data_IF_296552430613
#
_entry.id   IF_296552430613
#
_cell.length_a   1.000
_cell.length_b   1.000
_cell.length_c   1.000
_cell.angle_alpha   90.00
_cell.angle_beta   90.00
_cell.angle_gamma   90.00
#
_symmetry.space_group_name_H-M   'P 1'
#
loop_
_entity.id
_entity.type
_entity.pdbx_description
1 polymer ?
#
# COMPACT_ATOMS: atom_id res chain seq x y z
N UNK A 1 16.61 -8.72 -5.14
CA UNK A 1 15.04 -8.14 -5.56
C UNK A 1 14.50 -6.68 -5.21
N UNK A 2 13.85 -5.90 -5.87
CA UNK A 2 13.22 -4.71 -6.03
C UNK A 2 12.81 -4.44 -7.01
N UNK A 3 11.20 -4.21 -5.89
CA UNK A 3 10.18 -3.45 -6.73
C UNK A 3 9.08 -2.61 -6.39
N UNK A 4 8.44 -2.18 -7.08
CA UNK A 4 7.07 -1.10 -6.81
C UNK A 4 6.08 -1.73 -7.03
N UNK A 5 4.74 -1.25 -6.30
CA UNK A 5 3.60 -1.95 -6.28
C UNK A 5 2.52 -1.12 -5.75
N UNK A 6 1.50 -1.26 -6.62
CA UNK A 6 0.27 -0.57 -5.91
C UNK A 6 -0.18 -0.97 -4.11
N UNK A 7 0.26 0.10 -3.77
CA UNK A 7 -0.27 -0.85 -2.44
C UNK A 7 -1.51 -0.57 -2.25
N UNK A 8 -2.06 -1.49 -1.68
CA UNK A 8 -3.63 -1.90 -1.06
C UNK A 8 -3.59 -2.05 0.33
N UNK A 9 -4.55 -1.40 1.07
CA UNK A 9 -4.68 -1.49 2.29
C UNK A 9 -4.89 -2.79 2.98
N UNK A 10 -4.11 -3.65 3.70
CA UNK A 10 -4.89 -4.74 4.06
C UNK A 10 -5.89 -4.71 4.94
N UNK A 11 -6.31 -3.76 5.50
CA UNK A 11 -7.26 -3.36 6.40
C UNK A 11 -8.09 -1.95 5.59
N UNK A 12 -9.63 -2.13 5.92
CA UNK A 12 -10.70 -0.91 5.45
C UNK A 12 -10.42 0.48 6.20
N UNK A 13 -9.86 -0.26 7.97
CA UNK A 13 -9.31 1.22 8.90
C UNK A 13 -8.03 1.66 8.52
N UNK A 14 -7.11 1.18 8.35
CA UNK A 14 -6.42 2.12 7.74
C UNK A 14 -6.32 3.17 6.84
N UNK A 15 -6.66 2.72 5.87
CA UNK A 15 -7.34 3.96 4.91
C UNK A 15 -8.01 4.82 5.67
N UNK A 16 -8.98 4.73 6.11
CA UNK A 16 -9.94 5.64 7.12
C UNK A 16 -8.76 6.76 7.93
N UNK A 17 -7.87 5.83 8.62
CA UNK A 17 -7.48 6.67 9.32
C UNK A 17 -6.51 7.70 8.74
N UNK A 18 -5.46 7.40 7.63
CA UNK A 18 -5.24 7.71 6.67
C UNK A 18 -5.52 9.16 6.11
N UNK A 19 -6.61 8.81 6.03
CA UNK A 19 -7.36 10.31 5.18
C UNK A 19 -7.95 11.21 6.11
N UNK A 20 -8.25 10.84 7.77
CA UNK A 20 -8.11 12.06 8.43
C UNK A 20 -7.24 12.43 8.93
N UNK A 21 -6.05 11.74 9.05
CA UNK A 21 -4.71 12.56 9.38
C UNK A 21 -4.58 13.36 8.41
N UNK A 22 -4.72 13.39 7.01
CA UNK A 22 -4.26 14.09 5.80
C UNK A 22 -5.29 15.24 5.93
N UNK A 23 -6.65 15.63 6.38
CA UNK A 23 -7.77 16.06 6.30
C UNK A 23 -7.37 17.30 7.35
N UNK A 24 -7.18 16.48 8.69
CA UNK A 24 -6.33 17.55 9.90
C UNK A 24 -4.75 18.08 9.62
N UNK A 25 -4.03 17.98 8.83
CA UNK A 25 -2.34 18.29 8.30
C UNK A 25 -3.38 19.53 7.24
N UNK A 26 -4.09 18.81 6.44
CA UNK A 26 -4.12 20.25 5.44
C UNK A 26 -5.02 21.20 5.75
N UNK A 27 -5.70 21.27 6.70
CA UNK A 27 -6.70 22.51 7.01
C UNK A 27 -6.35 23.02 8.74
N UNK A 28 -5.79 21.83 9.70
CA UNK A 28 -6.08 21.91 10.89
C UNK A 28 -4.43 23.27 11.09
N UNK A 29 -3.33 22.91 10.35
CA UNK A 29 -2.16 23.50 10.29
C UNK A 29 -2.20 24.68 9.78
N UNK A 30 -2.89 25.34 8.86
CA UNK A 30 -2.97 26.39 8.17
C UNK A 30 -4.02 27.41 8.70
N UNK A 31 -4.89 26.69 9.54
CA UNK A 31 -6.15 27.49 10.65
C UNK A 31 -5.44 28.07 11.67
N UNK A 32 -4.73 26.94 12.57
CA UNK A 32 -3.85 28.01 13.57
C UNK A 32 -2.90 28.43 13.18
N UNK A 33 -2.05 28.22 12.00
CA UNK A 33 -1.17 29.62 11.88
C UNK A 33 -1.92 31.22 11.40
N UNK A 34 -2.89 30.71 10.82
CA UNK A 34 -3.94 32.05 10.50
C UNK A 34 -4.13 32.58 11.72
N UNK A 35 -4.82 31.93 12.88
CA UNK A 35 -5.15 32.45 13.60
C UNK A 35 -4.12 32.75 14.66
N UNK A 36 -2.81 32.34 14.35
CA UNK A 36 -1.84 32.60 15.71
C UNK A 36 -1.01 34.15 14.83
N UNK A 37 -1.04 34.57 13.67
CA UNK A 37 -0.41 35.57 13.03
C UNK A 37 -1.05 36.84 12.78
N UNK A 38 -2.65 36.50 13.20
CA UNK A 38 -3.95 38.05 12.52
C UNK A 38 -3.41 38.35 11.01
N UNK A 39 -3.03 37.61 9.92
CA UNK A 39 -2.77 37.75 8.78
C UNK A 39 -3.31 36.55 8.39
N UNK A 40 -4.44 37.08 7.31
CA UNK A 40 -5.07 35.69 6.22
C UNK A 40 -4.46 35.69 5.36
N UNK A 41 -3.38 36.19 4.77
CA UNK A 41 -2.89 36.14 3.46
C UNK A 41 -1.58 35.30 3.61
N UNK A 42 -0.96 35.00 5.29
CA UNK A 42 -0.08 34.50 5.47
C UNK A 42 -0.66 32.47 5.36
N UNK A 43 -1.73 33.33 6.53
CA UNK A 43 -2.40 31.79 6.57
C UNK A 43 -2.30 31.22 4.89
N UNK A 44 -3.11 32.11 4.03
CA UNK A 44 -3.30 31.45 2.78
C UNK A 44 -2.38 30.99 2.40
N UNK A 45 -1.09 31.90 2.06
CA UNK A 45 -0.01 31.06 1.46
C UNK A 45 0.59 29.67 1.99
N UNK A 46 0.65 30.03 3.58
CA UNK A 46 0.89 28.36 4.32
C UNK A 46 0.39 27.38 3.66
N UNK A 47 -1.38 27.37 3.52
CA UNK A 47 -2.34 26.40 3.23
C UNK A 47 -2.27 25.41 2.19
N UNK A 48 -1.91 26.59 1.32
CA UNK A 48 -1.63 26.79 -0.33
C UNK A 48 0.00 25.44 -0.89
N UNK A 49 0.94 26.20 0.38
CA UNK A 49 2.23 25.26 0.61
C UNK A 49 2.38 23.53 1.39
N UNK A 50 1.48 23.75 2.30
CA UNK A 50 1.14 22.22 3.14
C UNK A 50 0.49 21.50 1.53
N UNK A 51 -0.34 21.93 1.39
CA UNK A 51 -1.21 21.56 0.25
C UNK A 51 -0.42 20.69 -0.88
N UNK A 52 0.50 21.75 -1.18
CA UNK A 52 1.17 21.05 -2.57
C UNK A 52 2.37 20.35 -2.23
N UNK A 53 2.54 20.33 -1.10
CA UNK A 53 3.77 19.32 -0.57
C UNK A 53 2.96 17.66 -0.55
N UNK A 54 1.79 17.96 0.61
CA UNK A 54 1.18 16.76 0.77
C UNK A 54 0.50 16.18 -0.88
N UNK A 55 0.40 16.93 -1.84
CA UNK A 55 0.29 16.34 -3.44
C UNK A 55 1.38 15.62 -3.99
N UNK A 56 2.37 16.04 -3.51
CA UNK A 56 3.74 16.01 -3.83
C UNK A 56 4.12 14.06 -3.13
N UNK A 57 3.84 13.93 -1.70
CA UNK A 57 3.96 12.96 -1.30
C UNK A 57 2.74 12.09 -2.06
N UNK A 58 1.15 11.95 -1.74
CA UNK A 58 0.46 11.44 -2.46
C UNK A 58 0.92 11.07 -3.77
N UNK A 59 1.39 11.10 -4.28
CA UNK A 59 1.69 11.16 -5.73
C UNK A 59 3.01 10.45 -5.92
N UNK A 60 3.89 10.38 -4.87
CA UNK A 60 4.98 10.05 -5.27
C UNK A 60 5.24 8.84 -4.08
N UNK A 61 4.52 8.79 -3.28
CA UNK A 61 4.31 7.35 -2.26
C UNK A 61 3.74 6.38 -2.96
N UNK A 62 4.42 5.58 -4.04
CA UNK A 62 4.57 4.24 -4.19
C UNK A 62 4.69 3.46 -2.95
N UNK A 63 4.30 2.29 -3.40
CA UNK A 63 4.91 1.18 -1.96
C UNK A 63 6.26 0.27 -2.86
N UNK A 64 6.76 -0.26 -1.93
CA UNK A 64 8.15 -0.82 -2.78
C UNK A 64 8.40 -2.05 -1.62
N UNK A 65 9.09 -3.18 -2.60
CA UNK A 65 9.71 -4.01 -1.20
C UNK A 65 11.03 -4.13 -2.00
N UNK A 66 11.64 -4.25 -0.89
CA UNK A 66 13.56 -4.63 -1.54
C UNK A 66 13.93 -6.05 -0.99
N UNK A 67 14.40 -7.01 -1.56
CA UNK A 67 14.72 -8.16 -0.98
C UNK A 67 16.12 -8.68 -1.29
N UNK A 68 16.96 -8.77 -0.05
CA UNK A 68 18.12 -9.10 0.12
C UNK A 68 18.62 -10.85 0.07
N UNK A 69 19.35 -11.03 0.44
CA UNK A 69 19.72 -12.67 0.92
C UNK A 69 19.44 -13.01 2.14
N UNK A 70 19.24 -11.91 3.36
CA UNK A 70 18.75 -12.24 4.42
C UNK A 70 17.05 -11.82 4.93
N UNK A 71 16.83 -10.52 4.69
CA UNK A 71 15.54 -10.49 4.75
C UNK A 71 14.78 -9.68 3.39
N UNK A 72 13.42 -9.31 3.76
CA UNK A 72 12.79 -8.51 2.72
C UNK A 72 12.55 -7.39 3.66
N UNK A 73 12.23 -6.11 2.84
CA UNK A 73 11.98 -4.73 3.34
C UNK A 73 11.11 -4.62 2.51
N UNK A 74 9.83 -4.06 3.17
CA UNK A 74 8.69 -3.57 2.53
C UNK A 74 8.59 -1.93 2.78
N UNK A 75 8.28 -1.27 2.57
CA UNK A 75 8.24 0.40 2.34
C UNK A 75 7.06 1.27 1.93
N UNK A 76 6.31 1.37 2.68
CA UNK A 76 5.00 2.43 2.30
C UNK A 76 4.96 4.05 3.22
N UNK A 77 4.87 4.99 2.26
CA UNK A 77 5.11 6.22 2.93
C UNK A 77 6.84 6.52 3.69
N UNK A 78 6.32 6.51 4.82
CA UNK A 78 7.36 6.33 6.33
C UNK A 78 7.12 5.43 6.86
N UNK A 79 6.77 4.08 6.80
CA UNK A 79 6.66 3.13 7.26
C UNK A 79 7.45 2.26 6.94
N UNK A 80 8.73 1.17 7.53
CA UNK A 80 9.66 0.86 6.90
C UNK A 80 9.29 -0.79 8.15
N UNK A 81 9.12 -1.86 7.30
CA UNK A 81 9.29 -3.12 7.93
C UNK A 81 10.06 -3.66 7.15
N UNK A 82 10.99 -4.30 8.31
CA UNK A 82 11.78 -5.24 7.97
C UNK A 82 11.51 -6.87 8.40
N UNK A 83 11.82 -7.73 7.35
CA UNK A 83 11.41 -9.24 7.78
C UNK A 83 13.05 -10.14 7.42
N UNK A 84 13.17 -10.45 8.77
CA UNK A 84 14.37 -11.69 8.62
C UNK A 84 13.61 -12.77 7.66
N UNK A 85 14.25 -13.52 6.91
CA UNK A 85 14.09 -14.90 6.75
C UNK A 85 14.34 -15.94 7.40
N UNK A 86 14.99 -15.69 8.48
CA UNK A 86 15.40 -17.21 9.32
C UNK A 86 13.89 -16.66 10.39
N UNK A 87 13.55 -15.88 9.98
CA UNK A 87 11.98 -15.61 11.24
C UNK A 87 10.52 -16.18 10.07
N UNK A 88 10.61 -16.50 9.20
CA UNK A 88 9.68 -16.76 8.06
C UNK A 88 9.38 -18.34 8.48
N UNK A 89 7.66 -19.13 8.69
CA UNK A 89 7.75 -20.15 8.20
C UNK A 89 7.52 -20.72 7.23
N UNK A 90 6.01 -19.31 6.42
CA UNK A 90 5.77 -19.85 5.30
C UNK A 90 5.39 -18.49 4.61
N UNK A 91 5.13 -18.41 3.61
CA UNK A 91 4.83 -17.57 2.47
C UNK A 91 3.58 -17.85 2.17
N UNK A 92 2.59 -16.69 2.28
CA UNK A 92 0.91 -17.28 1.37
C UNK A 92 0.76 -16.06 0.04
N UNK A 93 0.29 -16.37 -0.82
CA UNK A 93 0.15 -15.52 -2.22
C UNK A 93 -1.08 -15.51 -2.27
N UNK A 94 -2.04 -14.85 -2.60
CA UNK A 94 -3.42 -14.68 -2.27
C UNK A 94 -4.47 -13.92 -3.62
N UNK A 95 -5.20 -14.24 -4.67
CA UNK A 95 -5.38 -13.41 -5.21
C UNK A 95 -7.07 -12.83 -4.62
N UNK A 96 -7.72 -11.69 -4.33
CA UNK A 96 -9.19 -11.60 -3.66
C UNK A 96 -9.81 -10.44 -3.94
N UNK A 97 -10.83 -10.60 -4.40
CA UNK A 97 -11.93 -9.71 -4.58
C UNK A 97 -12.39 -8.95 -3.78
N UNK A 98 -11.41 -7.30 -3.27
CA UNK A 98 -12.12 -7.01 -2.88
C UNK A 98 -13.17 -5.51 -3.33
N UNK A 99 -14.02 -5.18 -1.98
CA UNK A 99 -15.59 -3.65 -2.97
C UNK A 99 -14.72 -3.02 -1.67
N UNK A 100 -14.50 -1.64 -2.58
CA UNK A 100 -14.16 -0.19 -1.88
C UNK A 100 -15.94 0.50 -2.41
N UNK A 101 -16.66 0.86 -1.42
CA UNK A 101 -17.51 2.01 -1.50
C UNK A 101 -17.58 2.93 -1.28
N UNK A 102 -17.50 3.93 -2.29
CA UNK A 102 -17.91 5.25 -2.45
C UNK A 102 -18.82 5.87 -2.68
N UNK A 103 -18.62 6.88 -2.48
CA UNK A 103 -20.07 8.33 -2.77
C UNK A 103 -20.99 7.80 -4.17
N UNK A 104 -19.86 7.32 -5.14
CA UNK A 104 -20.68 7.00 -6.37
C UNK A 104 -21.10 5.22 -6.55
N UNK A 105 -20.78 4.73 -5.36
CA UNK A 105 -21.75 3.07 -5.50
C UNK A 105 -20.09 2.34 -5.03
N UNK A 106 -20.28 0.74 -5.46
CA UNK A 106 -19.57 -0.45 -5.07
C UNK A 106 -18.52 -0.51 -6.23
N UNK A 107 -17.44 -0.11 -5.73
CA UNK A 107 -16.07 -0.10 -7.02
C UNK A 107 -15.55 -1.70 -6.31
N UNK A 108 -15.63 -2.64 -7.65
CA UNK A 108 -14.84 -3.95 -7.05
C UNK A 108 -13.33 -3.89 -7.68
N UNK A 109 -12.60 -4.48 -7.05
CA UNK A 109 -11.42 -4.71 -7.52
C UNK A 109 -10.39 -6.06 -7.30
N UNK A 110 -9.58 -6.46 -7.98
CA UNK A 110 -8.85 -7.80 -7.77
C UNK A 110 -7.84 -6.86 -6.72
N UNK A 111 -7.33 -7.96 -5.29
CA UNK A 111 -5.86 -7.51 -4.73
C UNK A 111 -5.24 -8.62 -4.53
N UNK A 112 -4.10 -8.60 -4.76
CA UNK A 112 -2.91 -9.64 -4.31
C UNK A 112 -2.61 -9.28 -2.97
N UNK A 113 -2.32 -10.32 -2.45
CA UNK A 113 -2.07 -10.48 -0.96
C UNK A 113 -1.09 -11.17 -0.75
N UNK A 114 -0.10 -11.07 -0.23
CA UNK A 114 1.55 -11.57 0.59
C UNK A 114 1.23 -11.48 2.25
N UNK A 115 1.15 -12.55 2.51
CA UNK A 115 1.31 -13.16 3.66
C UNK A 115 2.53 -13.84 4.22
N UNK A 116 3.28 -13.45 5.50
CA UNK A 116 4.44 -13.87 6.34
C UNK A 116 4.12 -14.46 7.40
N UNK A 117 4.14 -15.48 7.73
CA UNK A 117 3.77 -16.00 8.96
C UNK A 117 4.86 -16.58 9.83
N UNK A 118 5.67 -15.82 10.55
CA UNK A 118 6.77 -15.59 11.31
C UNK A 118 6.57 -16.58 12.62
N UNK A 119 7.84 -17.14 13.47
CA UNK A 119 7.67 -17.03 15.09
C UNK A 119 6.86 -16.29 15.53
N UNK A 120 6.61 -16.61 16.55
CA UNK A 120 5.98 -16.57 17.72
C UNK A 120 4.41 -15.43 17.46
N UNK A 121 3.83 -16.28 16.18
CA UNK A 121 2.41 -16.51 15.83
C UNK A 121 2.56 -14.77 15.08
N UNK A 122 3.17 -14.26 14.85
CA UNK A 122 3.62 -12.89 13.85
C UNK A 122 3.28 -13.16 12.46
N UNK A 123 2.07 -11.97 12.10
CA UNK A 123 1.55 -12.14 10.84
C UNK A 123 1.79 -11.23 10.46
N UNK A 124 2.70 -11.14 9.07
CA UNK A 124 3.06 -9.53 8.18
C UNK A 124 1.95 -9.65 6.76
N UNK A 125 1.07 -8.54 6.75
CA UNK A 125 -0.01 -8.94 5.48
C UNK A 125 0.32 -7.17 4.44
N UNK A 126 1.02 -7.77 3.19
CA UNK A 126 0.93 -6.65 2.45
C UNK A 126 -0.44 -7.03 1.14
N UNK A 127 -0.94 -6.04 0.43
CA UNK A 127 -1.73 -5.95 0.04
C UNK A 127 -1.34 -5.32 -1.63
N UNK A 128 -1.14 -5.35 -3.03
CA UNK A 128 -1.09 -4.71 -4.00
C UNK A 128 -2.73 -4.91 -4.47
N UNK A 129 -3.24 -3.77 -5.13
CA UNK A 129 -3.88 -3.59 -6.49
C UNK A 129 -3.73 -4.56 -7.49
N UNK A 130 -4.32 -5.36 -7.54
CA UNK A 130 -4.28 -6.20 -9.26
C UNK A 130 -5.14 -5.50 -10.22
N UNK A 131 -3.78 -4.32 -11.26
CA UNK A 131 -4.83 -3.92 -12.34
C UNK A 131 -5.26 -4.74 -13.48
N UNK A 132 -6.55 -5.51 -12.98
CA UNK A 132 -7.27 -6.02 -13.73
C UNK A 132 -8.76 -5.44 -14.18
N UNK A 133 -8.49 -6.07 -15.84
CA UNK A 133 -9.98 -5.78 -16.54
C UNK A 133 -11.09 -7.22 -16.23
N UNK A 134 -12.27 -6.06 -16.03
CA UNK A 134 -12.89 -7.64 -15.29
C UNK A 134 -13.62 -7.83 -16.90
N UNK A 135 -13.60 -7.32 -18.15
CA UNK A 135 -14.36 -7.70 -19.51
C UNK A 135 -13.33 -8.85 -19.86
N UNK A 136 -12.22 -8.60 -19.47
CA UNK A 136 -11.00 -9.49 -19.86
C UNK A 136 -11.14 -10.66 -19.37
N UNK A 137 -11.50 -11.32 -17.78
CA UNK A 137 -12.05 -12.45 -17.43
C UNK A 137 -12.96 -12.78 -17.78
N UNK A 138 -14.53 -12.11 -18.24
CA UNK A 138 -15.44 -12.97 -19.13
C UNK A 138 -14.83 -13.79 -20.01
N UNK A 139 -13.67 -12.98 -20.72
CA UNK A 139 -13.14 -13.76 -21.97
C UNK A 139 -12.67 -14.65 -21.51
N UNK A 140 -11.78 -15.09 -21.12
CA UNK A 140 -10.84 -15.68 -20.50
C UNK A 140 -10.71 -16.14 -18.93
N UNK A 141 -11.34 -16.95 -18.83
CA UNK A 141 -11.70 -17.49 -17.36
C UNK A 141 -10.02 -17.94 -16.48
N UNK A 142 -9.28 -17.59 -17.30
CA UNK A 142 -7.75 -18.56 -17.22
C UNK A 142 -7.34 -16.55 -16.55
N UNK A 143 -7.68 -15.52 -17.12
CA UNK A 143 -7.05 -14.20 -16.97
C UNK A 143 -6.55 -13.97 -15.70
N UNK A 144 -7.21 -13.93 -14.72
CA UNK A 144 -7.06 -14.14 -13.37
C UNK A 144 -5.58 -14.98 -12.50
N UNK A 145 -5.86 -16.13 -13.18
CA UNK A 145 -4.55 -16.96 -12.77
C UNK A 145 -3.17 -16.23 -13.40
N UNK A 146 -3.69 -16.13 -14.90
CA UNK A 146 -2.41 -15.75 -15.81
C UNK A 146 -1.33 -14.49 -15.44
N UNK A 147 -2.05 -13.63 -14.67
CA UNK A 147 -1.75 -12.70 -14.08
C UNK A 147 -1.21 -12.48 -12.91
N UNK A 148 -1.70 -13.83 -12.13
CA UNK A 148 -0.89 -14.40 -10.83
C UNK A 148 0.03 -14.90 -10.76
N UNK A 149 0.15 -15.83 -11.38
CA UNK A 149 1.67 -16.88 -11.71
C UNK A 149 2.78 -16.16 -11.71
N UNK A 150 2.95 -15.19 -12.46
CA UNK A 150 4.11 -14.40 -12.08
C UNK A 150 4.20 -12.60 -12.18
N UNK A 151 2.84 -12.83 -10.82
CA UNK A 151 3.05 -11.79 -10.35
C UNK A 151 4.18 -10.54 -9.46
N UNK A 152 4.34 -9.94 -8.68
CA UNK A 152 5.32 -9.31 -8.09
C UNK A 152 5.47 -10.16 -7.12
N UNK A 153 4.23 -10.48 -6.44
CA UNK A 153 4.77 -11.14 -5.03
C UNK A 153 4.45 -12.47 -5.13
N UNK A 154 4.41 -13.10 -6.24
CA UNK A 154 4.65 -14.60 -6.37
C UNK A 154 6.45 -14.72 -6.71
N UNK A 155 6.74 -13.63 -7.59
CA UNK A 155 7.93 -14.06 -8.23
C UNK A 155 9.21 -13.46 -6.63
N UNK A 156 8.41 -12.52 -5.65
CA UNK A 156 9.12 -12.09 -4.94
C UNK A 156 9.21 -13.87 -3.34
N UNK A 157 7.98 -14.47 -3.48
CA UNK A 157 7.77 -15.72 -2.64
C UNK A 157 9.14 -16.69 -2.75
N UNK A 158 8.98 -17.04 -4.31
CA UNK A 158 9.86 -17.66 -5.02
C UNK A 158 11.61 -17.12 -4.93
N UNK A 159 11.66 -15.99 -5.14
CA UNK A 159 13.02 -15.82 -4.28
C UNK A 159 13.19 -15.87 -2.78
N UNK A 160 12.45 -15.97 -2.05
CA UNK A 160 12.82 -15.49 -0.55
C UNK A 160 12.76 -16.93 -0.23
N UNK A 161 11.95 -17.91 -0.68
CA UNK A 161 11.90 -19.38 -0.51
C UNK A 161 13.19 -20.48 -1.09
N UNK A 162 13.44 -19.70 -2.02
CA UNK A 162 15.22 -19.95 -2.36
C UNK A 162 15.67 -19.55 -1.92
N UNK A 163 15.92 -18.88 -0.62
CA UNK A 163 16.82 -18.43 0.06
C UNK A 163 16.81 -19.01 1.63
N UNK A 164 15.68 -19.70 1.91
CA UNK A 164 15.38 -20.22 3.42
C UNK A 164 15.50 -21.55 2.72
N UNK A 165 15.79 -22.52 1.97
CA UNK A 165 16.34 -23.30 1.47
C UNK A 165 17.85 -23.60 1.80
#
# INVERSE_FOLDING_TARGET
MKENYNHDFASKEDGQVMGCLGTMVIFGVPLIIAVLIDDTMIGMLFFILVFAIMLVILYTCKASFSADDHAVTFRYLLKKTVIPYENIKSIEVNAELREMRGRGGVNRYYAEVISFHCDDEKEYVFGGNLDIDFEAILKDPNYLQKQTENSKFTRLKAFIEGKMA
#
